data_IF_893669683974
#
_entry.id   IF_893669683974
#
_cell.length_a   1.000
_cell.length_b   1.000
_cell.length_c   1.000
_cell.angle_alpha   90.00
_cell.angle_beta   90.00
_cell.angle_gamma   90.00
#
_symmetry.space_group_name_H-M   'P 1'
#
loop_
_entity.id
_entity.type
_entity.pdbx_description
1 polymer ?
#
# COMPACT_ATOMS: atom_id res chain seq x y z
N UNK A 1 -7.24 16.37 -24.91
CA UNK A 1 -7.88 15.63 -23.65
C UNK A 1 -9.27 15.43 -23.12
N UNK A 2 -10.06 15.02 -21.98
CA UNK A 2 -11.59 15.15 -21.96
C UNK A 2 -12.28 16.42 -22.53
N UNK A 3 -12.03 17.48 -22.39
CA UNK A 3 -12.74 18.45 -23.13
C UNK A 3 -12.23 18.82 -24.30
N UNK A 4 -11.24 18.46 -25.00
CA UNK A 4 -11.37 18.60 -26.28
C UNK A 4 -11.80 17.58 -26.89
N UNK A 5 -11.93 16.43 -26.88
CA UNK A 5 -12.90 15.38 -27.11
C UNK A 5 -14.28 15.21 -27.02
N UNK A 6 -14.89 16.27 -25.82
CA UNK A 6 -15.75 16.72 -25.85
C UNK A 6 -16.62 17.75 -26.52
N UNK A 7 -15.91 19.01 -27.29
CA UNK A 7 -15.67 20.11 -28.03
C UNK A 7 -16.57 19.07 -29.59
N UNK A 8 -14.86 18.27 -29.83
CA UNK A 8 -15.25 17.63 -31.02
C UNK A 8 -16.72 16.92 -31.09
N UNK A 9 -16.96 16.20 -30.26
CA UNK A 9 -18.35 15.24 -30.28
C UNK A 9 -19.57 16.63 -30.79
N UNK A 10 -19.70 17.68 -29.56
CA UNK A 10 -20.99 18.99 -30.13
C UNK A 10 -20.12 18.83 -31.47
N UNK A 11 -19.32 18.96 -32.36
CA UNK A 11 -19.49 19.71 -33.15
C UNK A 11 -19.47 18.42 -34.45
N UNK A 12 -20.18 17.42 -34.22
CA UNK A 12 -20.58 16.12 -34.99
C UNK A 12 -19.72 15.18 -35.23
N UNK A 13 -18.15 15.23 -34.59
CA UNK A 13 -17.33 13.94 -34.53
C UNK A 13 -18.10 12.57 -33.80
N UNK A 14 -18.47 11.51 -34.71
CA UNK A 14 -18.88 10.66 -34.91
C UNK A 14 -17.63 9.25 -34.36
N UNK A 15 -16.59 9.65 -35.43
CA UNK A 15 -15.74 8.83 -35.42
C UNK A 15 -14.11 9.07 -34.93
N UNK A 16 -13.61 7.93 -33.90
CA UNK A 16 -12.55 8.36 -33.49
C UNK A 16 -11.19 7.40 -34.26
N UNK A 17 -10.12 7.65 -33.86
CA UNK A 17 -9.26 6.75 -34.58
C UNK A 17 -7.65 6.87 -33.56
N UNK A 18 -7.75 6.13 -32.67
CA UNK A 18 -6.49 5.56 -31.50
C UNK A 18 -5.34 4.62 -32.82
N UNK A 19 -4.15 5.11 -32.29
CA UNK A 19 -2.99 4.66 -32.86
C UNK A 19 -2.35 4.20 -31.55
N UNK A 20 -1.81 3.34 -31.07
CA UNK A 20 -1.09 2.62 -29.88
C UNK A 20 0.31 2.15 -30.72
N UNK A 21 1.35 2.66 -30.52
CA UNK A 21 2.45 2.11 -30.57
C UNK A 21 3.39 1.72 -29.54
N UNK A 22 2.96 0.51 -29.12
CA UNK A 22 3.82 -0.50 -27.34
C UNK A 22 5.45 -0.66 -28.02
N UNK A 23 6.11 -0.65 -27.39
CA UNK A 23 6.94 -1.65 -27.43
C UNK A 23 7.34 -2.28 -25.78
N UNK A 24 7.00 -3.88 -25.71
CA UNK A 24 7.39 -4.40 -24.14
C UNK A 24 9.04 -5.00 -24.01
N UNK A 25 8.86 -4.35 -23.40
CA UNK A 25 10.58 -3.88 -22.46
C UNK A 25 10.43 -5.00 -21.04
N UNK A 26 11.09 -5.86 -21.24
CA UNK A 26 11.31 -6.85 -19.80
C UNK A 26 12.00 -5.52 -18.73
N UNK A 27 12.27 -5.64 -17.47
CA UNK A 27 12.96 -5.16 -16.54
C UNK A 27 12.65 -5.98 -15.36
N UNK A 28 13.83 -6.11 -14.44
CA UNK A 28 13.84 -6.69 -13.20
C UNK A 28 13.96 -5.60 -11.59
N UNK A 29 12.90 -5.90 -10.84
CA UNK A 29 12.06 -5.22 -9.89
C UNK A 29 13.01 -5.75 -8.33
N UNK A 30 13.25 -5.51 -7.46
CA UNK A 30 13.68 -5.67 -6.36
C UNK A 30 12.45 -5.61 -5.00
N UNK A 31 12.12 -6.64 -4.11
CA UNK A 31 11.94 -6.14 -3.26
C UNK A 31 12.59 -6.14 -1.82
N UNK A 32 12.54 -5.47 -0.99
CA UNK A 32 13.51 -4.72 0.18
C UNK A 32 13.08 -5.75 1.40
N UNK A 33 13.49 -6.59 2.25
CA UNK A 33 13.24 -7.17 3.44
C UNK A 33 13.74 -7.35 4.49
N UNK A 34 13.64 -6.21 5.65
CA UNK A 34 13.64 -6.99 6.88
C UNK A 34 13.52 -7.87 7.66
N UNK A 35 13.50 -8.26 8.39
CA UNK A 35 13.18 -9.53 9.59
C UNK A 35 13.54 -8.78 10.83
N UNK A 36 12.67 -8.74 12.07
CA UNK A 36 12.76 -8.73 13.54
C UNK A 36 12.50 -9.91 14.20
N UNK A 37 13.47 -10.97 14.87
CA UNK A 37 13.28 -11.74 15.21
C UNK A 37 12.02 -11.33 16.42
N UNK A 38 11.15 -12.11 16.81
CA UNK A 38 10.18 -11.71 17.96
C UNK A 38 11.10 -12.41 19.29
N UNK A 39 10.24 -11.76 20.54
CA UNK A 39 10.82 -12.29 21.78
C UNK A 39 10.43 -13.34 22.47
N UNK A 40 8.90 -13.93 21.88
CA UNK A 40 7.90 -15.03 22.62
C UNK A 40 7.65 -15.28 21.88
N UNK A 41 7.36 -15.15 20.37
CA UNK A 41 6.45 -16.07 19.48
C UNK A 41 6.88 -15.75 18.04
N UNK A 42 8.67 -16.28 18.11
CA UNK A 42 9.36 -15.98 16.97
C UNK A 42 8.41 -16.84 15.43
N UNK A 43 7.89 -17.78 15.71
CA UNK A 43 7.27 -18.24 14.66
C UNK A 43 6.12 -17.27 14.21
N UNK A 44 6.07 -16.88 14.54
CA UNK A 44 4.37 -15.93 14.11
C UNK A 44 4.51 -14.99 13.22
N UNK A 45 4.58 -14.17 12.33
CA UNK A 45 5.15 -13.30 11.57
C UNK A 45 4.22 -12.11 11.38
N UNK A 46 3.87 -10.99 11.85
CA UNK A 46 3.14 -9.83 11.02
C UNK A 46 4.11 -8.92 10.34
N UNK A 47 3.44 -8.57 9.10
CA UNK A 47 3.98 -8.05 7.85
C UNK A 47 3.64 -6.65 8.03
N UNK A 48 4.85 -5.99 7.60
CA UNK A 48 4.23 -4.49 7.11
C UNK A 48 4.68 -4.08 6.17
N UNK A 49 4.07 -3.32 4.80
CA UNK A 49 4.28 -3.56 4.29
C UNK A 49 3.98 -1.72 3.22
N UNK A 50 4.88 -1.29 2.27
CA UNK A 50 4.62 -0.33 1.41
C UNK A 50 5.37 -0.65 -0.05
N UNK A 51 4.64 0.17 -0.80
CA UNK A 51 5.96 -0.24 -2.03
C UNK A 51 6.60 1.23 -2.46
N UNK A 52 7.76 1.10 -3.15
CA UNK A 52 8.81 2.01 -3.31
C UNK A 52 8.77 2.58 -4.51
N UNK A 53 7.81 2.32 -5.44
CA UNK A 53 7.83 2.51 -7.11
C UNK A 53 7.02 4.05 -6.66
N UNK A 54 7.02 4.20 -8.23
CA UNK A 54 5.70 4.94 -8.68
C UNK A 54 5.89 5.30 -10.17
N UNK A 55 4.88 5.75 -10.65
CA UNK A 55 4.49 6.11 -11.84
C UNK A 55 5.03 6.79 -12.62
N UNK A 56 5.82 6.88 -13.90
CA UNK A 56 6.21 7.81 -14.61
C UNK A 56 6.20 9.25 -14.38
N UNK A 57 5.07 9.58 -14.10
CA UNK A 57 4.43 11.28 -14.32
C UNK A 57 4.82 11.62 -12.85
N UNK A 58 4.91 11.13 -12.07
CA UNK A 58 5.24 12.02 -10.77
C UNK A 58 6.16 11.32 -10.08
N UNK A 59 6.64 12.23 -8.72
CA UNK A 59 7.57 11.37 -7.81
C UNK A 59 7.52 11.08 -6.64
N UNK A 60 6.07 10.85 -6.75
CA UNK A 60 5.46 9.54 -5.65
C UNK A 60 5.93 9.97 -3.98
N UNK A 61 5.69 11.20 -4.00
CA UNK A 61 5.68 10.99 -2.81
C UNK A 61 4.55 11.24 -1.47
N UNK A 62 3.07 11.14 -2.26
CA UNK A 62 2.16 10.83 -1.62
C UNK A 62 2.05 8.80 -1.61
N UNK A 63 2.29 8.91 -2.78
CA UNK A 63 2.25 7.25 -3.68
C UNK A 63 3.74 6.96 -4.05
N UNK A 64 4.45 6.04 -3.27
CA UNK A 64 4.23 5.60 -2.04
C UNK A 64 5.28 5.65 -1.32
N UNK A 65 6.55 7.05 -1.43
CA UNK A 65 7.45 7.15 -0.55
C UNK A 65 7.26 7.25 0.64
N UNK A 66 5.99 8.06 1.44
CA UNK A 66 5.25 8.46 2.58
C UNK A 66 5.11 7.04 3.56
N UNK A 67 4.47 6.23 2.95
CA UNK A 67 4.34 4.83 2.85
C UNK A 67 4.98 4.28 3.39
N UNK A 68 6.45 4.03 2.39
CA UNK A 68 7.68 3.58 2.70
C UNK A 68 8.47 4.29 3.66
N UNK A 69 8.90 5.29 4.07
CA UNK A 69 9.30 6.06 4.94
C UNK A 69 8.82 5.89 6.50
N UNK A 70 7.18 5.72 6.26
CA UNK A 70 7.11 5.37 7.53
C UNK A 70 7.13 3.88 8.39
N UNK A 71 6.86 2.94 7.25
CA UNK A 71 7.20 1.53 7.56
C UNK A 71 9.42 1.52 8.08
N UNK A 72 9.62 2.29 7.37
CA UNK A 72 10.72 2.68 7.81
C UNK A 72 11.51 2.72 9.05
N UNK A 73 10.70 4.08 9.28
CA UNK A 73 10.46 4.69 10.90
C UNK A 73 10.37 3.61 11.54
N UNK A 74 9.21 2.79 12.01
CA UNK A 74 8.38 1.76 12.62
C UNK A 74 9.76 0.55 12.69
N UNK A 75 10.12 -0.06 11.41
CA UNK A 75 11.18 -0.39 11.54
C UNK A 75 12.63 -0.33 12.13
N UNK A 76 13.17 0.78 12.45
CA UNK A 76 13.85 1.23 13.31
C UNK A 76 13.92 1.31 14.65
N UNK A 77 12.69 1.95 15.22
CA UNK A 77 11.67 1.94 16.17
C UNK A 77 11.94 0.42 17.06
N UNK A 78 11.05 -0.16 16.10
CA UNK A 78 11.08 -2.37 16.22
C UNK A 78 12.46 -2.90 16.84
N UNK A 79 13.51 -2.61 15.74
CA UNK A 79 14.80 -2.70 16.30
C UNK A 79 15.35 -2.52 17.69
N UNK A 80 15.05 -1.64 17.88
CA UNK A 80 15.50 -0.94 19.36
C UNK A 80 14.20 -1.59 20.57
N UNK A 81 13.07 -1.92 20.15
CA UNK A 81 12.19 -2.19 20.77
C UNK A 81 11.48 -3.67 19.95
N UNK A 82 12.38 -4.80 20.44
CA UNK A 82 11.39 -6.06 20.03
C UNK A 82 10.77 -6.23 19.93
N UNK A 83 9.43 -6.72 19.23
CA UNK A 83 7.94 -7.19 19.09
C UNK A 83 8.33 -8.84 19.77
N UNK A 84 7.18 -8.82 19.84
CA UNK A 84 6.62 -10.32 20.79
C UNK A 84 6.67 -11.38 19.87
N UNK A 85 5.73 -11.03 18.38
CA UNK A 85 5.84 -11.58 17.29
C UNK A 85 7.27 -10.93 16.01
N UNK A 86 7.37 -12.06 15.48
CA UNK A 86 8.36 -11.60 14.34
C UNK A 86 7.82 -10.64 13.27
N UNK A 87 8.29 -9.45 13.33
CA UNK A 87 7.87 -8.22 12.73
C UNK A 87 8.66 -8.11 11.28
N UNK A 88 8.13 -8.52 9.86
CA UNK A 88 8.56 -8.36 8.90
C UNK A 88 8.19 -7.41 7.86
N UNK A 89 8.99 -6.18 8.03
CA UNK A 89 8.98 -4.98 6.87
C UNK A 89 9.33 -5.68 5.38
N UNK A 90 8.30 -5.04 4.63
CA UNK A 90 8.40 -5.18 2.98
C UNK A 90 8.31 -3.85 2.69
N UNK A 91 9.23 -3.79 1.50
CA UNK A 91 9.17 -2.58 0.76
C UNK A 91 8.72 -3.13 -1.01
N UNK A 92 7.89 -3.02 -1.16
CA UNK A 92 7.69 -3.75 -2.41
C UNK A 92 8.07 -2.79 -3.64
N UNK A 93 8.90 -3.30 -4.77
CA UNK A 93 8.91 -2.83 -5.99
C UNK A 93 7.65 -3.18 -7.42
N UNK A 94 7.98 -2.41 -8.56
CA UNK A 94 6.89 -3.08 -9.21
C UNK A 94 5.35 -2.63 -8.79
N UNK A 95 4.87 -2.23 -7.72
CA UNK A 95 3.08 -2.30 -7.49
C UNK A 95 2.74 -1.73 -8.46
N UNK A 96 3.15 -0.44 -8.90
CA UNK A 96 2.49 0.07 -10.04
C UNK A 96 2.24 -0.16 -11.51
N UNK A 97 2.73 -1.76 -11.34
CA UNK A 97 2.74 -2.58 -12.96
C UNK A 97 1.67 -4.19 -12.26
N UNK A 98 1.14 -3.73 -11.55
CA UNK A 98 0.07 -4.56 -11.44
C UNK A 98 0.31 -5.61 -10.12
N UNK A 99 1.16 -5.12 -8.75
CA UNK A 99 1.36 -5.89 -7.74
C UNK A 99 2.44 -6.95 -7.89
N UNK A 100 3.07 -6.66 -8.75
CA UNK A 100 4.48 -7.61 -9.09
C UNK A 100 5.49 -8.07 -7.97
N UNK A 101 5.61 -6.79 -7.26
CA UNK A 101 6.66 -7.25 -5.84
C UNK A 101 6.02 -7.89 -5.05
N UNK A 102 4.55 -7.75 -4.45
CA UNK A 102 4.17 -8.41 -3.36
C UNK A 102 3.06 -9.79 -4.48
N UNK A 103 2.97 -10.24 -5.33
CA UNK A 103 2.77 -11.34 -5.96
C UNK A 103 3.86 -12.18 -6.11
N UNK A 104 4.95 -11.63 -6.09
CA UNK A 104 6.26 -12.53 -6.32
C UNK A 104 7.13 -12.70 -4.95
N UNK A 105 6.88 -12.10 -4.26
CA UNK A 105 6.89 -12.72 -2.63
C UNK A 105 5.94 -13.30 -1.79
N UNK A 106 4.73 -13.14 -1.83
CA UNK A 106 3.52 -14.48 -1.86
C UNK A 106 3.86 -16.08 -2.63
N UNK A 107 4.41 -15.66 -3.81
CA UNK A 107 4.77 -17.41 -4.38
C UNK A 107 6.06 -17.37 -3.75
N UNK A 108 7.05 -16.65 -3.76
CA UNK A 108 7.98 -17.11 -3.30
C UNK A 108 8.02 -17.93 -1.78
N UNK A 109 7.61 -17.43 -0.57
CA UNK A 109 6.83 -17.71 0.89
C UNK A 109 6.14 -18.36 0.84
N UNK A 110 5.67 -18.76 -0.18
CA UNK A 110 4.41 -19.88 -0.16
C UNK A 110 4.59 -20.65 1.53
N UNK A 111 5.32 -21.43 1.38
CA UNK A 111 5.53 -22.70 2.44
C UNK A 111 5.87 -21.80 4.09
N UNK A 112 5.80 -21.00 4.02
CA UNK A 112 6.23 -19.99 5.50
C UNK A 112 4.59 -19.05 5.93
N UNK A 113 3.81 -18.97 4.35
CA UNK A 113 2.98 -18.30 4.68
C UNK A 113 1.46 -18.48 5.94
N UNK A 114 1.69 -19.71 6.30
CA UNK A 114 0.56 -20.41 7.30
C UNK A 114 1.58 -19.90 8.45
N UNK A 115 2.69 -18.64 8.89
CA UNK A 115 2.90 -18.45 10.12
C UNK A 115 3.09 -17.14 9.74
N UNK A 116 2.27 -16.16 8.70
CA UNK A 116 2.11 -14.67 8.47
C UNK A 116 0.39 -14.91 9.47
N UNK A 117 0.15 -13.99 10.19
CA UNK A 117 -0.93 -13.69 11.01
C UNK A 117 -1.72 -12.43 10.68
N UNK A 118 -0.77 -11.39 10.24
CA UNK A 118 -1.24 -9.96 9.53
C UNK A 118 -0.78 -9.27 8.92
N UNK A 119 -1.07 -8.63 7.50
CA UNK A 119 -0.22 -7.86 6.83
C UNK A 119 -0.93 -6.34 7.04
N UNK A 120 -0.02 -5.58 7.61
CA UNK A 120 -0.73 -4.27 7.36
C UNK A 120 0.16 -3.67 6.47
N UNK A 121 -0.42 -3.14 5.19
CA UNK A 121 0.24 -2.19 4.27
C UNK A 121 -0.34 -0.65 4.99
N UNK A 122 0.82 0.11 4.50
CA UNK A 122 0.64 1.50 3.79
C UNK A 122 0.67 2.18 2.65
N UNK A 123 0.03 2.93 1.93
CA UNK A 123 -0.46 2.74 1.15
C UNK A 123 -1.13 4.23 0.92
N UNK A 124 -0.77 5.37 -0.01
CA UNK A 124 -1.07 6.58 0.06
C UNK A 124 -1.28 7.17 1.25
N UNK A 125 -0.05 7.49 2.08
CA UNK A 125 0.34 8.67 3.61
C UNK A 125 0.56 9.79 3.05
N UNK A 126 0.61 10.82 4.68
CA UNK A 126 1.50 11.72 4.86
C UNK A 126 0.59 13.14 4.07
N UNK A 127 -0.14 12.88 3.72
CA UNK A 127 -0.86 14.07 3.08
C UNK A 127 -1.57 15.29 4.20
N UNK A 128 -1.62 16.19 4.38
CA UNK A 128 -1.88 17.19 5.58
C UNK A 128 -3.38 17.12 5.09
N UNK A 129 -4.17 16.89 4.65
CA UNK A 129 -5.87 17.70 4.22
C UNK A 129 -6.00 15.82 3.72
N UNK A 130 -7.18 15.55 4.38
CA UNK A 130 -7.75 14.30 4.25
C UNK A 130 -8.05 13.74 5.38
N UNK A 131 -9.07 12.62 5.27
CA UNK A 131 -9.68 11.74 6.12
C UNK A 131 -8.58 10.58 6.18
N UNK A 132 -8.20 10.13 7.40
CA UNK A 132 -7.36 8.58 7.60
C UNK A 132 -8.32 7.29 7.26
N UNK A 133 -8.14 6.71 6.84
CA UNK A 133 -9.40 5.35 6.19
C UNK A 133 -8.26 3.73 6.62
N UNK A 134 -8.82 2.90 7.49
CA UNK A 134 -8.37 1.71 7.17
C UNK A 134 -9.40 0.45 6.18
N UNK A 135 -8.91 0.15 5.14
CA UNK A 135 -9.35 -0.95 4.71
C UNK A 135 -9.12 -2.19 5.08
N UNK A 136 -10.13 -3.48 5.67
CA UNK A 136 -9.81 -4.09 6.27
C UNK A 136 -10.21 -5.26 5.77
N UNK A 137 -9.47 -6.54 4.84
CA UNK A 137 -9.87 -7.89 5.02
C UNK A 137 -9.81 -8.82 5.81
N UNK A 138 -10.72 -9.15 7.00
CA UNK A 138 -10.29 -9.90 8.29
C UNK A 138 -11.87 -10.51 8.64
N UNK A 139 -11.62 -11.13 9.75
CA UNK A 139 -13.04 -11.37 10.29
C UNK A 139 -13.62 -10.59 10.68
N UNK A 140 -15.12 -10.34 11.33
CA UNK A 140 -16.02 -9.40 11.97
C UNK A 140 -14.95 -9.04 13.71
N UNK A 141 -14.66 -10.44 14.35
CA UNK A 141 -14.44 -10.27 15.36
C UNK A 141 -13.13 -9.17 15.14
N UNK A 142 -11.95 -9.51 14.45
CA UNK A 142 -10.58 -8.94 14.13
C UNK A 142 -11.33 -6.82 13.64
N UNK A 143 -12.17 -6.85 12.96
CA UNK A 143 -12.71 -5.79 12.62
C UNK A 143 -12.54 -4.75 13.75
N UNK A 144 -13.90 -5.78 14.62
CA UNK A 144 -14.61 -4.88 15.83
C UNK A 144 -13.46 -4.74 16.80
N UNK A 145 -12.66 -5.19 16.69
CA UNK A 145 -11.09 -5.50 17.94
C UNK A 145 -10.15 -4.43 17.76
N UNK A 146 -10.01 -3.95 16.24
CA UNK A 146 -9.52 -2.86 15.50
C UNK A 146 -10.01 -1.37 15.67
N UNK A 147 -10.81 -1.14 15.55
CA UNK A 147 -12.03 -0.54 16.09
C UNK A 147 -11.93 0.24 17.22
N UNK A 148 -12.05 -0.87 17.99
CA UNK A 148 -12.35 -0.64 19.71
C UNK A 148 -10.49 -0.20 20.02
N UNK A 149 -10.07 -0.87 19.67
CA UNK A 149 -8.80 -0.02 19.75
C UNK A 149 -8.32 1.47 19.56
N UNK A 150 -8.89 1.60 17.60
CA UNK A 150 -8.77 2.90 17.59
C UNK A 150 -9.13 3.90 18.48
N UNK A 151 -10.86 3.56 18.14
CA UNK A 151 -11.54 4.55 19.59
C UNK A 151 -10.61 4.77 21.09
N UNK A 152 -10.09 3.81 21.57
CA UNK A 152 -9.40 4.02 22.68
C UNK A 152 -8.17 4.85 22.54
N UNK A 153 -7.88 4.99 21.31
CA UNK A 153 -6.34 5.72 21.14
C UNK A 153 -6.81 7.04 20.51
N UNK A 154 -7.98 7.49 20.78
CA UNK A 154 -8.53 8.51 19.91
C UNK A 154 -8.40 9.24 19.01
N UNK A 155 -8.39 8.27 17.41
CA UNK A 155 -7.58 8.25 16.46
C UNK A 155 -9.08 8.40 15.51
N UNK A 156 -9.41 9.52 14.99
CA UNK A 156 -10.21 9.61 13.90
C UNK A 156 -10.10 8.82 12.42
N UNK A 157 -10.13 7.71 12.98
CA UNK A 157 -9.79 6.59 11.39
C UNK A 157 -11.16 6.06 11.51
N UNK A 158 -11.48 6.08 9.91
CA UNK A 158 -12.36 5.36 9.31
C UNK A 158 -12.47 3.71 9.11
N UNK A 159 -12.80 2.87 9.49
CA UNK A 159 -12.49 1.14 8.98
C UNK A 159 -13.90 1.13 7.63
N UNK A 160 -13.46 0.38 6.71
CA UNK A 160 -14.14 0.22 5.52
C UNK A 160 -14.29 -1.39 5.44
N UNK A 161 -14.96 -2.41 5.40
CA UNK A 161 -14.50 -3.51 5.70
C UNK A 161 -14.30 -4.21 3.54
N UNK A 162 -13.10 -3.89 3.35
CA UNK A 162 -13.04 -3.65 2.10
C UNK A 162 -11.72 -3.68 1.76
N UNK A 163 -10.71 -3.77 0.89
CA UNK A 163 -9.28 -3.45 0.66
C UNK A 163 -9.11 -2.85 -0.76
N UNK A 164 -8.69 -1.66 -1.20
CA UNK A 164 -8.62 -1.08 -2.59
C UNK A 164 -7.32 -2.12 -3.44
N UNK A 165 -6.90 -2.41 -4.77
CA UNK A 165 -6.18 -2.53 -4.96
C UNK A 165 -4.61 -2.26 -4.76
N UNK A 166 -4.14 -2.87 -3.91
CA UNK A 166 -2.84 -2.20 -3.03
C UNK A 166 -2.26 -3.87 -2.64
N UNK A 167 -0.89 -3.93 -1.68
CA UNK A 167 -0.51 -4.89 -1.80
C UNK A 167 -0.53 -5.57 -0.87
N UNK A 168 -1.40 -4.85 -0.29
CA UNK A 168 -2.42 -6.03 1.06
C UNK A 168 -3.40 -7.40 0.47
N UNK A 169 -3.83 -6.92 -0.82
CA UNK A 169 -4.22 -7.62 -1.38
C UNK A 169 -3.98 -9.23 -1.92
N UNK A 170 -2.47 -8.95 -2.10
CA UNK A 170 -1.88 -10.36 -2.58
C UNK A 170 -1.65 -11.27 -1.39
N UNK A 171 -1.98 -10.93 0.23
CA UNK A 171 -1.48 -11.51 1.44
C UNK A 171 -3.59 -12.05 1.78
N UNK A 172 -4.18 -11.03 1.57
CA UNK A 172 -5.96 -11.29 1.69
C UNK A 172 -5.98 -12.46 0.58
N UNK A 173 -5.86 -12.28 -1.02
CA UNK A 173 -5.84 -13.71 -1.60
C UNK A 173 -5.53 -14.99 -1.02
N UNK A 174 -4.42 -14.82 -0.36
CA UNK A 174 -4.04 -16.14 0.47
C UNK A 174 -4.28 -16.69 1.59
N UNK A 175 -5.90 -16.19 2.13
CA UNK A 175 -6.36 -16.27 3.24
C UNK A 175 -5.71 -15.72 4.47
N UNK A 176 -4.42 -14.64 4.49
CA UNK A 176 -4.21 -13.59 5.41
C UNK A 176 -4.83 -12.60 5.92
N UNK A 177 -4.79 -12.94 7.31
CA UNK A 177 -5.93 -10.97 7.48
C UNK A 177 -4.82 -9.84 7.02
N UNK A 178 -5.42 -9.17 6.38
CA UNK A 178 -4.95 -8.05 5.86
C UNK A 178 -5.50 -6.80 6.04
N UNK A 179 -4.62 -5.41 6.15
CA UNK A 179 -5.63 -3.96 5.92
C UNK A 179 -4.57 -3.35 5.17
N UNK A 180 -5.01 -2.06 4.61
CA UNK A 180 -4.50 -1.05 4.17
C UNK A 180 -4.42 0.18 4.69
N UNK A 181 -3.91 1.17 5.37
CA UNK A 181 -3.74 2.61 5.61
C UNK A 181 -3.72 3.30 4.80
N UNK A 182 -4.92 4.00 4.20
CA UNK A 182 -4.72 5.39 3.64
C UNK A 182 -5.07 6.60 4.30
N UNK A 183 -4.79 7.53 3.44
CA UNK A 183 -5.28 8.86 3.99
C UNK A 183 -5.59 9.55 2.49
N UNK A 184 -6.94 9.77 2.46
CA UNK A 184 -7.26 11.04 1.56
C UNK A 184 -6.52 11.52 1.46
N UNK A 185 -6.40 11.99 -0.45
CA UNK A 185 -5.28 12.97 -0.79
C UNK A 185 -5.46 13.51 -2.03
N UNK A 186 -4.22 14.24 -2.52
CA UNK A 186 -4.60 14.22 -4.38
C UNK A 186 -2.88 14.53 -4.72
N UNK A 187 -3.15 14.59 -5.90
CA UNK A 187 -2.36 14.34 -6.83
C UNK A 187 -1.31 12.92 -7.17
N UNK A 188 -1.81 11.78 -6.62
CA UNK A 188 -1.41 10.79 -7.19
C UNK A 188 -1.60 10.20 -8.88
N UNK A 189 -0.99 9.90 -9.23
CA UNK A 189 -0.47 9.13 -10.21
C UNK A 189 -0.03 10.55 -11.71
N UNK A 190 -0.12 12.16 -11.07
CA UNK A 190 0.44 13.13 -11.44
C UNK A 190 1.97 14.10 -10.88
N UNK A 191 1.87 14.73 -12.14
CA UNK A 191 3.56 15.35 -11.98
C UNK A 191 3.13 16.46 -10.33
N UNK A 192 2.51 16.40 -9.62
CA UNK A 192 1.54 17.10 -8.64
C UNK A 192 2.18 15.97 -7.37
N UNK A 193 2.31 14.75 -7.00
CA UNK A 193 2.71 14.46 -6.29
C UNK A 193 3.70 15.00 -5.46
N UNK A 194 3.95 15.78 -5.14
CA UNK A 194 5.51 16.05 -4.51
C UNK A 194 5.67 16.10 -3.05
N UNK A 195 6.79 16.19 -2.25
CA UNK A 195 6.95 16.48 -0.81
C UNK A 195 6.01 17.68 -0.23
N UNK A 196 6.00 18.48 -1.07
CA UNK A 196 5.24 19.76 -0.53
C UNK A 196 4.08 19.56 0.04
N UNK A 197 2.97 18.89 -0.20
CA UNK A 197 1.80 18.62 0.23
C UNK A 197 2.11 16.96 1.29
N UNK A 198 3.58 16.90 1.68
CA UNK A 198 3.26 15.89 2.84
C UNK A 198 3.27 16.65 4.07
N UNK A 199 2.94 15.55 4.96
CA UNK A 199 3.08 16.59 6.12
C UNK A 199 3.07 15.35 7.40
N UNK A 200 4.11 15.75 8.57
CA UNK A 200 4.20 14.71 9.78
C UNK A 200 3.24 15.05 10.53
N UNK A 201 2.49 15.81 10.41
CA UNK A 201 1.15 16.14 11.47
C UNK A 201 -0.19 14.87 11.14
#
# INVERSE_FOLDING_TARGET
HYLDVMELVERGASRARLVLQQKKIRRTSKNIILRIPGTEQPEEILTLTAHYDSVPQGPGAYDNMAGAAIIMELAHYFAENRPKRTLECIWFGAEELGLCGSRAYVKAHEAELAQHRFNMNVDLAGQAIGGTVLGVAATKEACDAIMEHLKQADKGVSLINNIWSSDSNTFAWKGIPAMTLNRDGFGMHTCHDTIDWISAW
#
